data_IF_389831274733
#
_entry.id   IF_389831274733
#
_cell.length_a   1.000
_cell.length_b   1.000
_cell.length_c   1.000
_cell.angle_alpha   90.00
_cell.angle_beta   90.00
_cell.angle_gamma   90.00
#
_symmetry.space_group_name_H-M   'P 1'
#
loop_
_entity.id
_entity.type
_entity.pdbx_description
1 polymer ?
#
# COMPACT_ATOMS: atom_id res chain seq x y z
N UNK A 1 32.17 19.23 -5.39
CA UNK A 1 30.83 19.66 -5.68
C UNK A 1 30.40 18.12 -6.08
N UNK A 2 29.35 17.06 -5.08
CA UNK A 2 28.84 15.65 -5.20
C UNK A 2 27.63 15.85 -6.17
N UNK A 3 27.91 15.72 -7.44
CA UNK A 3 26.67 15.64 -8.52
C UNK A 3 25.36 14.78 -7.72
N UNK A 4 24.13 15.35 -7.88
CA UNK A 4 22.82 14.57 -7.45
C UNK A 4 22.83 13.72 -7.97
N UNK A 5 23.16 12.25 -6.66
CA UNK A 5 22.66 10.98 -7.61
C UNK A 5 21.27 10.87 -8.35
N UNK A 6 21.46 10.75 -9.53
CA UNK A 6 20.40 10.14 -10.26
C UNK A 6 19.36 9.04 -9.95
N UNK A 7 18.47 9.20 -8.99
CA UNK A 7 17.58 8.27 -8.83
C UNK A 7 17.45 7.27 -10.27
N UNK A 8 17.67 5.93 -9.65
CA UNK A 8 18.15 4.37 -10.59
C UNK A 8 16.33 4.12 -10.78
N UNK A 9 16.10 4.14 -11.91
CA UNK A 9 14.72 3.90 -12.10
C UNK A 9 13.83 2.67 -11.53
N UNK A 10 12.59 2.77 -11.02
CA UNK A 10 12.51 2.31 -10.37
C UNK A 10 10.86 1.26 -11.15
N UNK A 11 11.45 -0.22 -11.49
CA UNK A 11 10.17 -0.78 -12.29
C UNK A 11 9.17 -1.35 -11.34
N UNK A 12 7.81 -0.75 -11.82
CA UNK A 12 6.40 -1.39 -10.78
C UNK A 12 6.51 -2.18 -11.97
N UNK A 13 6.15 -3.94 -11.63
CA UNK A 13 5.42 -5.19 -12.30
C UNK A 13 4.39 -5.81 -11.52
N UNK A 14 4.48 -6.59 -11.91
CA UNK A 14 2.91 -7.69 -11.38
C UNK A 14 3.90 -8.95 -10.58
N UNK A 15 3.62 -8.90 -8.96
CA UNK A 15 4.44 -9.84 -8.57
C UNK A 15 4.24 -11.31 -8.49
N UNK A 16 4.76 -12.20 -9.31
CA UNK A 16 4.79 -13.81 -9.33
C UNK A 16 4.72 -14.43 -8.07
N UNK A 17 4.60 -15.58 -7.91
CA UNK A 17 5.27 -16.77 -6.28
C UNK A 17 6.54 -16.26 -6.00
N UNK A 18 7.40 -15.97 -6.91
CA UNK A 18 8.91 -16.23 -6.70
C UNK A 18 9.84 -15.11 -5.91
N UNK A 19 8.38 -13.76 -6.24
CA UNK A 19 8.58 -12.34 -5.28
C UNK A 19 8.50 -12.72 -3.66
N UNK A 20 7.85 -13.70 -3.57
CA UNK A 20 7.41 -14.41 -1.84
C UNK A 20 8.73 -13.98 -0.72
N UNK A 21 9.62 -14.57 -1.55
CA UNK A 21 10.36 -14.94 -0.43
C UNK A 21 11.09 -13.64 -0.33
N UNK A 22 11.32 -12.81 -1.22
CA UNK A 22 12.24 -10.99 -1.16
C UNK A 22 11.13 -10.35 -0.43
N UNK A 23 9.57 -11.04 -0.27
CA UNK A 23 8.30 -9.73 0.12
C UNK A 23 8.02 -9.89 1.23
N UNK A 24 8.54 -11.42 1.75
CA UNK A 24 8.53 -11.52 3.65
C UNK A 24 9.00 -11.40 4.59
N UNK A 25 10.50 -10.78 4.14
CA UNK A 25 11.61 -10.17 5.00
C UNK A 25 11.08 -8.78 5.35
N UNK A 26 10.91 -8.00 4.70
CA UNK A 26 10.34 -6.96 4.74
C UNK A 26 9.31 -6.95 5.45
N UNK A 27 8.03 -7.67 4.92
CA UNK A 27 7.05 -7.55 5.44
C UNK A 27 6.86 -7.85 7.50
N UNK A 28 7.46 -8.87 7.21
CA UNK A 28 7.59 -9.44 8.67
C UNK A 28 8.23 -8.38 9.59
N UNK A 29 9.09 -7.54 9.10
CA UNK A 29 9.77 -6.63 10.13
C UNK A 29 8.63 -5.30 9.88
N UNK A 30 8.09 -4.82 9.12
CA UNK A 30 6.89 -3.66 9.33
C UNK A 30 5.69 -4.28 9.77
N UNK A 31 5.27 -5.71 10.08
CA UNK A 31 4.02 -5.86 11.00
C UNK A 31 4.78 -6.12 12.76
N UNK A 32 5.95 -6.90 12.42
CA UNK A 32 6.62 -7.00 13.95
C UNK A 32 6.77 -5.74 14.99
N UNK A 33 6.83 -4.88 14.23
CA UNK A 33 7.58 -3.20 14.42
C UNK A 33 5.76 -2.49 14.99
N UNK A 34 4.57 -3.00 14.40
CA UNK A 34 3.34 -2.87 14.94
C UNK A 34 3.02 -1.25 14.71
N UNK A 35 3.57 -0.49 14.12
CA UNK A 35 3.71 1.01 14.00
C UNK A 35 2.57 1.40 12.61
N UNK A 36 2.41 0.28 11.24
CA UNK A 36 1.66 1.40 10.41
C UNK A 36 0.39 0.14 10.09
N UNK A 37 0.06 -1.30 10.53
CA UNK A 37 -0.56 -2.32 10.13
C UNK A 37 -1.34 -2.86 11.31
N UNK A 38 -2.90 -2.77 11.02
CA UNK A 38 -3.49 -3.89 12.07
C UNK A 38 -3.51 -5.53 11.95
N UNK A 39 -2.37 -5.47 11.72
CA UNK A 39 -2.27 -7.40 11.54
C UNK A 39 -1.49 -7.38 13.14
N UNK A 40 -1.71 -8.88 13.13
CA UNK A 40 -1.16 -9.53 14.75
C UNK A 40 0.53 -9.77 14.12
N UNK A 41 1.19 -8.75 15.11
CA UNK A 41 2.48 -8.50 15.22
C UNK A 41 2.86 -10.04 14.94
N UNK A 42 2.50 -11.22 15.33
CA UNK A 42 3.06 -12.73 15.33
C UNK A 42 2.91 -13.14 14.56
N UNK A 43 2.33 -12.56 13.11
CA UNK A 43 1.51 -13.40 11.92
C UNK A 43 2.23 -14.16 11.22
N UNK A 44 1.83 -15.82 10.89
CA UNK A 44 2.50 -16.45 10.35
C UNK A 44 2.51 -16.08 8.83
N UNK A 45 3.98 -16.77 8.49
CA UNK A 45 4.36 -16.58 6.82
C UNK A 45 3.05 -16.76 6.02
N UNK A 46 2.39 -18.08 6.23
CA UNK A 46 1.35 -18.52 5.39
C UNK A 46 0.05 -17.82 5.32
N UNK A 47 -0.11 -17.23 6.67
CA UNK A 47 -1.55 -15.93 6.84
C UNK A 47 -1.01 -14.77 6.37
N UNK A 48 0.22 -14.32 6.30
CA UNK A 48 0.87 -12.93 5.51
C UNK A 48 0.56 -13.19 3.87
N UNK A 49 0.56 -14.56 3.83
CA UNK A 49 1.22 -14.71 2.24
C UNK A 49 -0.75 -14.43 1.39
N UNK A 50 -1.01 -15.51 1.91
CA UNK A 50 -2.81 -15.07 1.92
C UNK A 50 -3.81 -13.91 1.51
N UNK A 51 -2.97 -13.21 2.89
CA UNK A 51 -3.01 -11.52 2.65
C UNK A 51 -2.82 -10.96 1.53
N UNK A 52 -1.71 -10.94 1.17
CA UNK A 52 -0.66 -10.41 0.89
C UNK A 52 -0.75 -10.66 -0.82
N UNK A 53 -0.62 -11.81 -1.23
CA UNK A 53 -0.40 -12.28 -2.43
C UNK A 53 -1.46 -12.28 -3.17
N UNK A 54 -2.65 -11.57 -3.84
CA UNK A 54 -3.67 -11.55 -4.26
C UNK A 54 -3.93 -11.84 -5.06
N UNK A 55 -4.90 -12.78 -5.92
CA UNK A 55 -5.73 -13.16 -6.87
C UNK A 55 -6.95 -12.30 -7.48
N UNK A 56 -6.99 -12.64 -9.18
CA UNK A 56 -8.29 -11.54 -9.73
C UNK A 56 -9.63 -11.66 -8.94
N UNK A 57 -10.27 -10.93 -8.36
CA UNK A 57 -10.29 -9.74 -9.14
C UNK A 57 -9.42 -8.51 -8.49
N UNK A 58 -8.16 -8.85 -7.09
CA UNK A 58 -6.99 -8.55 -6.61
C UNK A 58 -5.81 -8.55 -7.16
N UNK A 59 -4.80 -7.92 -7.25
CA UNK A 59 -3.54 -7.90 -8.23
C UNK A 59 -2.39 -7.23 -6.76
N UNK A 60 -1.12 -8.18 -7.17
CA UNK A 60 0.05 -7.70 -6.35
C UNK A 60 0.99 -7.25 -7.01
N UNK A 61 2.16 -6.23 -6.53
CA UNK A 61 2.83 -5.46 -7.04
C UNK A 61 4.77 -5.55 -6.39
N UNK A 62 5.15 -5.72 -7.25
CA UNK A 62 6.55 -5.49 -6.52
C UNK A 62 7.19 -4.48 -7.77
N UNK A 63 7.57 -3.62 -6.64
CA UNK A 63 8.82 -2.33 -6.91
C UNK A 63 10.44 -2.87 -6.95
N UNK A 64 10.85 -3.30 -8.50
CA UNK A 64 12.42 -3.72 -8.45
C UNK A 64 13.33 -2.87 -8.90
N UNK A 65 14.33 -2.74 -8.51
CA UNK A 65 16.03 -2.22 -9.42
C UNK A 65 16.25 -2.78 -10.51
N UNK A 66 16.84 -1.79 -11.07
CA UNK A 66 18.29 -2.47 -12.53
C UNK A 66 18.75 -4.08 -12.05
N UNK A 67 18.59 -4.41 -10.87
CA UNK A 67 19.46 -5.81 -10.61
C UNK A 67 18.37 -7.16 -10.28
N UNK A 68 17.02 -6.60 -10.44
CA UNK A 68 15.71 -7.22 -10.27
C UNK A 68 15.66 -7.04 -8.66
N UNK A 69 16.62 -6.38 -7.82
CA UNK A 69 15.85 -6.37 -6.25
C UNK A 69 14.92 -6.49 -5.83
N UNK A 70 13.85 -6.73 -5.03
CA UNK A 70 12.43 -6.48 -4.81
C UNK A 70 12.58 -5.43 -3.43
N UNK A 71 12.30 -4.22 -3.76
CA UNK A 71 12.34 -2.85 -2.89
C UNK A 71 10.88 -2.45 -2.31
N UNK A 72 10.44 -3.21 -2.42
CA UNK A 72 8.55 -3.27 -2.22
C UNK A 72 7.76 -3.54 -2.64
N UNK A 73 6.35 -3.84 -2.37
CA UNK A 73 5.55 -4.73 -2.83
C UNK A 73 4.51 -3.85 -2.01
N UNK A 74 3.07 -3.82 -3.11
CA UNK A 74 1.66 -3.38 -3.00
C UNK A 74 0.80 -4.13 -3.72
N UNK A 75 -0.41 -4.41 -2.61
CA UNK A 75 -1.70 -5.24 -3.03
C UNK A 75 -2.91 -4.11 -3.38
N UNK A 76 -3.62 -4.48 -4.08
CA UNK A 76 -4.85 -3.83 -5.39
C UNK A 76 -5.59 -4.80 -4.93
N UNK A 77 -7.47 -4.38 -5.02
CA UNK A 77 -8.56 -4.97 -5.58
C UNK A 77 -9.82 -4.17 -4.67
N UNK A 78 -10.52 -4.95 -5.09
CA UNK A 78 -11.61 -4.15 -4.64
C UNK A 78 -11.89 -4.07 -2.75
N UNK A 79 -12.14 -2.90 -2.12
CA UNK A 79 -12.38 -2.89 -0.90
C UNK A 79 -13.06 -3.56 -0.47
N UNK A 80 -14.54 -3.25 -0.94
CA UNK A 80 -15.46 -4.16 -0.51
C UNK A 80 -16.29 -5.08 -1.65
N UNK A 81 -17.17 -6.14 -0.87
CA UNK A 81 -17.68 -7.34 -2.03
C UNK A 81 -18.81 -6.50 -2.46
N UNK A 82 -19.41 -7.51 -3.56
CA UNK A 82 -20.88 -6.90 -3.79
C UNK A 82 -21.12 -5.62 -4.36
N UNK A 83 -22.07 -5.35 -4.24
CA UNK A 83 -22.85 -3.71 -4.52
C UNK A 83 -21.48 -2.58 -3.69
N UNK A 84 -20.39 -3.21 -3.23
CA UNK A 84 -19.57 -1.91 -2.60
C UNK A 84 -17.92 -2.20 -3.96
N UNK A 85 -18.01 -3.18 -4.35
CA UNK A 85 -17.17 -3.28 -4.84
C UNK A 85 -16.38 -2.58 -6.36
N UNK A 86 -17.33 -0.96 -6.61
CA UNK A 86 -16.98 -0.23 -7.36
C UNK A 86 -16.04 0.17 -6.99
N UNK A 87 -15.56 0.54 -5.10
CA UNK A 87 -14.25 1.44 -4.52
C UNK A 87 -13.51 0.40 -4.77
N UNK A 88 -12.03 0.91 -4.82
CA UNK A 88 -10.45 -0.08 -4.76
C UNK A 88 -10.56 0.19 -3.43
N UNK A 89 -9.43 -0.73 -3.17
CA UNK A 89 -8.39 -0.23 -1.93
C UNK A 89 -7.00 -0.83 -2.29
N UNK A 90 -5.90 -0.27 -1.38
CA UNK A 90 -5.09 -0.78 -1.64
C UNK A 90 -3.70 -0.48 -0.18
N UNK A 91 -2.84 -1.59 -0.21
CA UNK A 91 -1.52 -2.00 0.84
C UNK A 91 -0.23 -1.68 0.38
N UNK A 92 1.02 -0.98 1.15
CA UNK A 92 2.04 -0.91 0.36
C UNK A 92 3.03 -0.90 1.58
N UNK A 93 4.35 -1.59 1.52
CA UNK A 93 5.16 -2.26 2.47
C UNK A 93 6.32 -1.96 1.28
N UNK A 94 7.21 -1.28 1.60
CA UNK A 94 8.56 -0.63 1.38
C UNK A 94 9.60 -1.02 2.27
N UNK A 95 10.53 -2.20 1.70
CA UNK A 95 11.47 -2.30 2.32
C UNK A 95 12.56 -1.16 3.05
N UNK A 96 13.05 -0.77 4.41
CA UNK A 96 13.46 -0.03 4.95
C UNK A 96 14.21 0.41 4.81
N UNK A 97 15.77 -0.68 3.94
CA UNK A 97 17.08 -0.26 3.39
C UNK A 97 16.48 0.46 1.72
N UNK A 98 15.17 -0.13 1.99
CA UNK A 98 14.97 1.05 0.19
C UNK A 98 14.16 2.01 0.41
N UNK A 99 14.33 2.61 2.24
CA UNK A 99 13.67 3.85 2.47
C UNK A 99 14.04 4.99 1.52
N UNK A 100 13.48 6.37 1.35
CA UNK A 100 13.40 7.33 0.52
C UNK A 100 14.03 7.39 -1.10
N UNK A 101 14.01 6.23 -1.82
CA UNK A 101 14.17 6.08 -3.06
C UNK A 101 13.21 6.68 -3.96
N UNK A 102 12.02 6.78 -3.43
CA UNK A 102 10.72 6.89 -4.09
C UNK A 102 10.18 5.88 -4.52
N UNK A 103 10.15 4.69 -3.97
CA UNK A 103 9.48 3.53 -3.94
C UNK A 103 7.66 3.48 -3.70
N UNK A 104 7.94 3.56 -2.72
CA UNK A 104 6.12 4.33 -2.16
C UNK A 104 5.24 4.78 -2.67
N UNK A 105 6.09 5.61 -3.65
CA UNK A 105 5.69 6.92 -4.91
C UNK A 105 4.86 6.26 -5.63
N UNK A 106 6.17 5.66 -6.45
CA UNK A 106 5.84 4.43 -7.67
C UNK A 106 5.10 3.40 -7.23
N UNK A 107 4.67 3.01 -6.34
CA UNK A 107 3.53 2.22 -6.11
C UNK A 107 2.40 2.59 -6.10
N UNK A 108 2.37 3.66 -5.57
CA UNK A 108 1.10 4.29 -5.26
C UNK A 108 0.77 4.88 -6.02
N UNK A 109 1.50 5.28 -7.30
CA UNK A 109 1.10 6.10 -8.82
C UNK A 109 0.92 4.59 -9.89
N UNK A 110 1.18 3.73 -9.19
CA UNK A 110 1.05 2.63 -10.18
C UNK A 110 -0.53 2.27 -9.93
N UNK A 111 -1.14 1.66 -8.48
CA UNK A 111 -1.96 1.35 -8.27
C UNK A 111 -3.07 2.53 -8.16
N UNK A 112 -3.09 3.31 -8.27
CA UNK A 112 -3.73 4.46 -8.77
C UNK A 112 -4.28 4.21 -10.61
N UNK A 113 -3.32 4.28 -11.24
CA UNK A 113 -3.66 3.90 -12.29
C UNK A 113 -3.68 2.68 -13.11
N UNK A 114 -3.41 1.91 -11.94
CA UNK A 114 -4.36 0.80 -12.22
C UNK A 114 -5.59 0.11 -11.52
N UNK A 115 -5.91 0.90 -10.90
CA UNK A 115 -7.17 1.46 -10.12
C UNK A 115 -8.10 1.77 -10.96
N UNK A 116 -7.42 3.11 -11.94
CA UNK A 116 -8.53 3.47 -13.10
C UNK A 116 -8.81 2.79 -14.18
N UNK A 117 -7.81 2.08 -14.44
CA UNK A 117 -7.86 1.05 -15.44
C UNK A 117 -8.86 -0.15 -15.51
N UNK A 118 -8.99 -0.77 -14.30
CA UNK A 118 -9.96 -1.55 -13.73
C UNK A 118 -11.44 -1.72 -13.54
N UNK A 119 -11.88 0.07 -13.73
CA UNK A 119 -12.65 0.60 -13.99
C UNK A 119 -13.40 1.15 -12.43
N UNK A 120 -12.58 0.98 -10.82
CA UNK A 120 -13.01 1.71 -9.72
C UNK A 120 -13.18 3.12 -10.16
N UNK A 121 -14.22 3.48 -9.07
CA UNK A 121 -15.31 4.51 -9.45
C UNK A 121 -14.38 5.63 -8.07
N UNK A 122 -13.25 5.08 -7.31
CA UNK A 122 -12.76 5.85 -6.35
C UNK A 122 -11.78 4.98 -5.48
N UNK A 123 -10.59 4.84 -4.89
CA UNK A 123 -10.23 4.35 -4.35
C UNK A 123 -10.16 4.49 -2.50
N UNK A 124 -10.52 3.59 -1.33
CA UNK A 124 -10.53 3.86 0.12
C UNK A 124 -9.23 3.46 0.91
N UNK A 125 -8.39 4.12 1.10
CA UNK A 125 -7.69 3.52 2.74
C UNK A 125 -8.63 3.15 3.96
N UNK A 126 -8.86 2.30 4.77
CA UNK A 126 -9.82 1.97 5.43
C UNK A 126 -9.10 2.56 7.21
N UNK A 127 -7.41 2.48 7.19
CA UNK A 127 -6.68 2.34 8.42
C UNK A 127 -5.37 2.93 8.14
N UNK A 128 -4.99 4.09 8.19
CA UNK A 128 -3.88 4.82 7.98
C UNK A 128 -3.60 5.11 9.46
N UNK A 129 -2.20 4.58 10.12
CA UNK A 129 -2.56 4.88 11.53
C UNK A 129 -2.08 6.79 11.63
N UNK A 130 -2.64 7.26 12.51
CA UNK A 130 -2.29 8.87 12.37
C UNK A 130 -0.80 9.41 12.95
N UNK A 131 0.09 8.79 13.33
CA UNK A 131 1.10 8.67 13.61
C UNK A 131 2.20 8.63 12.39
N UNK A 132 1.60 7.40 11.41
CA UNK A 132 2.47 7.57 10.14
C UNK A 132 2.47 8.34 8.72
N UNK A 133 2.90 10.05 9.61
CA UNK A 133 3.12 11.57 9.03
C UNK A 133 4.03 11.01 7.84
N UNK A 134 4.87 10.13 7.26
CA UNK A 134 4.81 9.54 6.00
C UNK A 134 3.75 9.88 5.04
N UNK A 135 3.35 8.73 5.91
CA UNK A 135 2.34 7.94 4.82
C UNK A 135 1.29 9.00 3.93
N UNK A 136 0.66 9.44 5.39
CA UNK A 136 0.01 10.39 5.30
C UNK A 136 0.01 11.72 3.96
N UNK A 137 1.30 12.13 4.29
CA UNK A 137 1.54 12.67 3.12
C UNK A 137 2.14 12.56 1.83
N UNK A 138 2.27 11.40 1.86
CA UNK A 138 2.37 10.85 0.68
C UNK A 138 1.18 10.58 -0.10
N UNK A 139 -0.33 10.12 0.42
CA UNK A 139 -1.74 9.99 -0.17
C UNK A 139 -2.15 11.03 -0.19
N UNK A 140 -1.93 12.68 0.47
CA UNK A 140 -2.47 13.54 0.04
C UNK A 140 -1.56 13.71 -0.72
N UNK A 141 -0.20 13.66 -0.85
CA UNK A 141 0.23 14.45 -2.22
C UNK A 141 -0.36 13.23 -3.75
N UNK A 142 -0.95 12.46 -3.38
CA UNK A 142 -1.51 11.44 -4.72
C UNK A 142 -3.08 11.87 -4.64
N UNK A 143 -3.68 12.49 -4.30
CA UNK A 143 -4.92 13.08 -4.45
C UNK A 143 -5.93 12.66 -3.39
N UNK A 144 -5.48 11.83 -2.18
CA UNK A 144 -6.88 11.39 -0.89
C UNK A 144 -7.25 12.35 -0.16
N UNK A 145 -8.01 12.45 0.22
CA UNK A 145 -8.41 13.46 1.16
C UNK A 145 -8.65 12.45 2.31
N UNK A 146 -8.33 13.25 3.84
CA UNK A 146 -8.98 12.42 4.84
C UNK A 146 -10.25 12.97 5.01
N UNK A 147 -11.28 11.40 5.12
CA UNK A 147 -13.12 11.02 5.42
C UNK A 147 -12.84 11.48 6.61
N UNK A 148 -11.90 10.63 7.65
CA UNK A 148 -12.24 11.47 9.20
C UNK A 148 -11.20 10.20 9.93
N UNK A 149 -11.28 10.43 11.28
CA UNK A 149 -10.26 9.96 11.83
C UNK A 149 -10.91 9.14 13.00
N UNK A 150 -10.66 7.93 13.49
CA UNK A 150 -11.36 6.85 14.36
C UNK A 150 -9.74 6.97 15.26
N UNK A 151 -10.65 8.07 16.63
CA UNK A 151 -9.63 7.90 17.72
C UNK A 151 -9.93 6.87 18.74
N UNK A 152 -7.88 6.18 19.04
CA UNK A 152 -7.78 5.18 19.83
C UNK A 152 -8.05 4.02 19.27
N UNK A 153 -8.20 3.58 17.92
CA UNK A 153 -8.48 2.74 16.88
C UNK A 153 -6.83 2.23 16.95
N UNK A 154 -6.00 2.32 17.24
CA UNK A 154 -4.72 1.29 17.13
C UNK A 154 -4.09 1.70 18.44
N UNK A 155 -3.23 0.48 18.97
CA UNK A 155 -2.15 0.63 19.74
C UNK A 155 -0.82 0.26 19.47
N UNK A 156 -0.42 1.65 19.48
CA UNK A 156 0.97 1.64 18.77
C UNK A 156 1.86 1.75 20.02
N UNK A 157 2.62 0.93 19.82
CA UNK A 157 3.70 0.47 20.77
C UNK A 157 4.46 1.39 21.45
N UNK A 158 4.82 2.47 20.63
CA UNK A 158 5.25 3.81 21.44
C UNK A 158 4.47 5.14 21.67
N UNK A 159 3.65 5.02 21.37
CA UNK A 159 2.55 6.48 21.07
C UNK A 159 1.05 5.77 22.16
N UNK A 160 1.33 4.72 22.31
CA UNK A 160 -0.31 4.34 22.96
C UNK A 160 -1.35 4.65 22.09
N UNK A 161 -2.84 4.29 22.02
CA UNK A 161 -3.63 4.55 21.63
C UNK A 161 -4.02 5.66 20.22
N UNK A 162 -3.55 5.53 19.33
CA UNK A 162 -3.76 6.40 18.32
C UNK A 162 -4.56 6.38 17.06
N UNK A 163 -4.85 7.04 16.30
CA UNK A 163 -6.36 7.60 15.63
C UNK A 163 -5.59 6.41 14.58
N UNK A 164 -6.74 5.66 13.82
CA UNK A 164 -6.76 5.29 12.54
C UNK A 164 -7.37 6.55 11.35
N UNK A 165 -7.10 6.67 10.50
CA UNK A 165 -7.13 7.99 9.49
C UNK A 165 -7.81 6.62 8.47
N UNK A 166 -8.67 7.46 8.07
CA UNK A 166 -9.73 6.57 6.62
C UNK A 166 -9.32 7.59 5.79
N UNK A 167 -9.32 7.47 4.56
CA UNK A 167 -8.97 8.57 3.33
C UNK A 167 -9.34 7.45 1.94
N UNK A 168 -9.80 8.74 1.07
CA UNK A 168 -10.83 8.07 0.20
C UNK A 168 -9.76 9.25 -1.26
N UNK A 169 -9.62 8.59 -2.65
CA UNK A 169 -9.79 9.43 -3.73
C UNK A 169 -10.96 9.07 -4.41
N UNK A 170 -11.37 9.95 -5.59
CA UNK A 170 -12.26 9.97 -6.20
C UNK A 170 -11.67 9.69 -7.62
N UNK A 171 -11.62 8.35 -8.63
CA UNK A 171 -11.19 8.16 -9.51
C UNK A 171 -12.37 8.78 -10.94
N UNK A 172 -12.31 9.56 -11.58
CA UNK A 172 -13.12 9.90 -12.36
C UNK A 172 -13.55 9.02 -13.86
N UNK A 173 -14.59 8.35 -13.54
CA UNK A 173 -15.17 7.52 -14.16
C UNK A 173 -16.62 7.56 -14.40
N UNK A 174 -17.33 7.61 -15.73
CA UNK A 174 -18.98 7.92 -15.49
C UNK A 174 -19.13 6.76 -14.88
N UNK A 175 -20.46 6.52 -14.18
CA UNK A 175 -20.88 5.12 -14.17
C UNK A 175 -21.43 4.46 -15.28
N UNK A 176 -20.97 3.42 -15.25
CA UNK A 176 -21.33 2.28 -16.69
C UNK A 176 -22.63 2.69 -16.79
N UNK A 177 -23.27 2.64 -17.58
CA UNK A 177 -24.43 2.78 -17.57
C UNK A 177 -25.43 1.80 -17.35
N UNK A 178 -26.53 2.32 -16.89
CA UNK A 178 -27.42 0.84 -16.64
C UNK A 178 -28.82 0.61 -17.37
#
# INVERSE_FOLDING_TARGET
MRMPAILAPVLIRDATPDDWPAIWPFLREIVAAGETYTLPRDITEDDARATWMLRPPGATFVAVDDDGTVLGSAKAGPNQRGPGSHVGTGSFMVDPAASRRGVGRALGEHVVAWSAAQGFRGIQFNAVVETNTRALALWHSLGFATVGVVPGAFAHPVHGDVGLTVMFRPLGGEPAAR
#
